data_IF_934444807754
#
_entry.id   IF_934444807754
#
_cell.length_a   1.000
_cell.length_b   1.000
_cell.length_c   1.000
_cell.angle_alpha   90.00
_cell.angle_beta   90.00
_cell.angle_gamma   90.00
#
_symmetry.space_group_name_H-M   'P 1'
#
loop_
_entity.id
_entity.type
_entity.pdbx_description
1 polymer ?
#
# COMPACT_ATOMS: atom_id res chain seq x y z
N UNK A 1 -29.30 -60.02 7.01
CA UNK A 1 -29.08 -58.59 8.06
C UNK A 1 -27.90 -58.05 7.97
N UNK A 2 -28.43 -57.04 7.09
CA UNK A 2 -27.07 -55.90 6.76
C UNK A 2 -27.86 -54.31 6.80
N UNK A 3 -28.18 -54.33 7.51
CA UNK A 3 -29.39 -52.96 7.39
C UNK A 3 -28.87 -52.05 9.09
N UNK A 4 -27.87 -51.92 9.68
CA UNK A 4 -27.85 -51.51 11.02
C UNK A 4 -26.20 -50.35 10.51
N UNK A 5 -25.78 -50.51 9.76
CA UNK A 5 -24.52 -49.76 9.46
C UNK A 5 -24.73 -48.25 8.21
N UNK A 6 -25.29 -48.78 7.50
CA UNK A 6 -25.55 -47.62 6.58
C UNK A 6 -26.33 -46.43 6.87
N UNK A 7 -26.96 -46.23 8.02
CA UNK A 7 -28.48 -45.35 8.66
C UNK A 7 -26.60 -44.25 9.05
N UNK A 8 -25.86 -45.00 9.84
CA UNK A 8 -24.40 -44.41 10.82
C UNK A 8 -24.08 -43.62 9.96
N UNK A 9 -23.15 -44.44 8.67
CA UNK A 9 -22.50 -43.87 7.58
C UNK A 9 -23.14 -42.50 6.75
N UNK A 10 -24.40 -42.77 6.80
CA UNK A 10 -25.02 -41.35 6.11
C UNK A 10 -25.13 -40.52 7.29
N UNK A 11 -25.94 -40.37 8.25
CA UNK A 11 -25.82 -39.70 9.29
C UNK A 11 -24.54 -38.86 9.71
N UNK A 12 -23.24 -39.18 9.40
CA UNK A 12 -21.94 -38.72 9.44
C UNK A 12 -21.22 -37.71 8.30
N UNK A 13 -21.91 -38.26 6.94
CA UNK A 13 -21.84 -37.79 5.96
C UNK A 13 -22.20 -36.35 5.54
N UNK A 14 -23.04 -35.95 6.53
CA UNK A 14 -24.26 -35.57 6.45
C UNK A 14 -24.09 -34.38 7.45
N UNK A 15 -23.68 -34.55 8.76
CA UNK A 15 -22.93 -34.16 9.20
C UNK A 15 -21.10 -33.39 9.11
N UNK A 16 -20.69 -33.42 8.48
CA UNK A 16 -19.53 -33.27 7.37
C UNK A 16 -19.58 -32.45 6.36
N UNK A 17 -21.07 -32.33 5.76
CA UNK A 17 -21.50 -31.27 4.98
C UNK A 17 -21.92 -30.27 5.41
N UNK A 18 -22.54 -30.24 6.86
CA UNK A 18 -23.20 -29.10 7.54
C UNK A 18 -21.98 -28.08 7.49
N UNK A 19 -20.71 -28.99 8.13
CA UNK A 19 -19.32 -27.79 8.55
C UNK A 19 -18.88 -27.09 7.18
N UNK A 20 -19.40 -27.42 6.36
CA UNK A 20 -19.20 -26.80 5.09
C UNK A 20 -19.29 -26.09 4.37
N UNK A 21 -20.45 -25.19 5.22
CA UNK A 21 -20.98 -24.01 4.83
C UNK A 21 -21.27 -23.03 5.60
N UNK A 22 -19.75 -22.51 6.50
CA UNK A 22 -19.51 -21.34 6.59
C UNK A 22 -18.98 -20.11 5.91
N UNK A 23 -20.11 -19.24 5.24
CA UNK A 23 -19.49 -18.31 4.59
C UNK A 23 -18.35 -17.74 5.52
N UNK A 24 -17.34 -17.56 5.11
CA UNK A 24 -15.96 -16.48 5.47
C UNK A 24 -16.56 -15.53 6.14
N UNK A 25 -16.91 -15.08 7.48
CA UNK A 25 -16.97 -13.61 8.07
C UNK A 25 -16.49 -12.40 7.87
N UNK A 26 -16.91 -11.95 6.61
CA UNK A 26 -16.63 -10.79 5.77
C UNK A 26 -17.37 -9.42 6.06
N UNK A 27 -17.65 -9.97 7.00
CA UNK A 27 -18.80 -8.97 8.12
C UNK A 27 -17.79 -8.01 8.65
N UNK A 28 -17.06 -7.13 7.80
CA UNK A 28 -15.83 -6.48 8.33
C UNK A 28 -17.01 -5.13 7.51
N UNK A 29 -17.63 -4.26 7.55
CA UNK A 29 -18.23 -3.00 6.75
C UNK A 29 -16.92 -2.78 6.19
N UNK A 30 -17.55 -2.51 4.55
CA UNK A 30 -16.55 -2.04 3.78
C UNK A 30 -16.68 -0.40 4.55
N UNK A 31 -15.18 -0.43 4.88
CA UNK A 31 -15.56 1.61 4.92
C UNK A 31 -15.68 2.20 3.97
N UNK A 32 -17.09 2.93 3.95
CA UNK A 32 -17.73 3.92 2.65
C UNK A 32 -16.26 5.01 3.23
N UNK A 33 -15.17 4.86 2.32
CA UNK A 33 -14.25 5.46 2.24
C UNK A 33 -14.55 7.11 1.17
N UNK A 34 -14.65 8.09 2.31
CA UNK A 34 -14.97 9.41 1.30
C UNK A 34 -14.54 9.12 -0.15
N UNK A 35 -15.09 10.11 -0.99
CA UNK A 35 -15.10 10.41 -2.41
C UNK A 35 -13.77 10.29 -2.52
N UNK A 36 -12.79 9.34 -3.12
CA UNK A 36 -11.55 9.73 -3.67
C UNK A 36 -10.91 10.88 -4.60
N UNK A 37 -11.23 11.76 -4.65
CA UNK A 37 -11.72 13.03 -5.24
C UNK A 37 -10.62 13.80 -4.42
N UNK A 38 -9.75 13.85 -5.14
CA UNK A 38 -8.51 15.41 -4.76
C UNK A 38 -9.59 16.88 -4.39
N UNK A 39 -9.06 17.29 -3.71
CA UNK A 39 -9.79 18.82 -3.46
C UNK A 39 -9.67 19.45 -4.31
N UNK A 40 -10.86 20.25 -4.97
CA UNK A 40 -10.97 20.98 -5.89
C UNK A 40 -10.03 22.01 -5.56
N UNK A 41 -9.47 22.82 -6.61
CA UNK A 41 -8.64 24.14 -7.11
C UNK A 41 -7.31 23.55 -6.49
N UNK A 42 -6.82 22.70 -6.37
CA UNK A 42 -4.99 22.18 -5.78
C UNK A 42 -4.97 21.58 -7.28
N UNK A 43 -3.39 21.98 -7.46
CA UNK A 43 -3.10 21.83 -8.77
C UNK A 43 -2.79 19.80 -8.76
N UNK A 44 -2.56 19.34 -9.86
CA UNK A 44 -1.95 17.80 -9.40
C UNK A 44 -0.70 18.23 -9.34
N UNK A 45 0.00 16.48 -9.32
CA UNK A 45 0.95 16.39 -8.98
C UNK A 45 2.40 16.26 -10.45
N UNK A 46 3.12 16.44 -10.20
CA UNK A 46 4.07 16.98 -11.65
C UNK A 46 4.00 16.06 -12.27
N UNK A 47 3.75 16.31 -13.44
CA UNK A 47 3.64 14.90 -15.08
C UNK A 47 2.26 14.25 -15.17
N UNK A 48 1.07 15.03 -14.15
CA UNK A 48 -0.29 14.48 -14.18
C UNK A 48 -1.31 15.40 -14.54
N UNK A 49 -2.28 15.10 -14.81
CA UNK A 49 -3.15 16.15 -15.30
C UNK A 49 -4.17 16.42 -14.46
N UNK A 50 -4.50 14.90 -13.79
CA UNK A 50 -5.79 14.90 -12.98
C UNK A 50 -5.59 13.61 -12.08
N UNK A 51 -6.49 13.31 -11.31
CA UNK A 51 -6.71 12.23 -10.61
C UNK A 51 -6.89 10.61 -11.34
N UNK A 52 -7.50 11.28 -11.82
CA UNK A 52 -7.94 9.63 -13.17
C UNK A 52 -6.33 9.34 -13.38
N UNK A 53 -5.53 10.25 -14.15
CA UNK A 53 -4.34 10.14 -14.73
C UNK A 53 -3.22 9.11 -14.04
N UNK A 54 -3.85 9.58 -12.53
CA UNK A 54 -2.38 8.84 -11.67
C UNK A 54 -2.99 7.76 -11.42
N UNK A 55 -4.28 7.18 -11.44
CA UNK A 55 -5.07 6.16 -11.14
C UNK A 55 -4.36 4.77 -12.67
N UNK A 56 -4.68 5.93 -13.49
CA UNK A 56 -4.54 4.91 -14.98
C UNK A 56 -2.91 4.79 -14.74
N UNK A 57 -1.79 5.45 -14.57
CA UNK A 57 -0.62 5.72 -14.66
C UNK A 57 -0.02 4.08 -13.77
N UNK A 58 -1.10 4.05 -12.45
CA UNK A 58 -0.42 3.43 -11.40
C UNK A 58 -1.02 2.09 -11.62
N UNK A 59 -2.19 1.66 -12.52
CA UNK A 59 -2.52 0.00 -12.67
C UNK A 59 -0.98 -0.71 -13.40
N UNK A 60 -1.35 -1.74 -12.51
CA UNK A 60 -0.45 -2.69 -12.74
C UNK A 60 1.22 -2.61 -12.31
N UNK A 61 1.82 -1.46 -11.97
CA UNK A 61 3.04 -1.36 -10.99
C UNK A 61 3.20 -1.30 -9.89
N UNK A 62 4.43 -2.18 -9.75
CA UNK A 62 5.32 -2.06 -8.70
C UNK A 62 6.18 -0.93 -8.48
N UNK A 63 5.47 -0.86 -7.05
CA UNK A 63 6.22 0.34 -5.99
C UNK A 63 6.95 -0.41 -4.99
N UNK A 64 8.31 0.14 -5.12
CA UNK A 64 9.68 -0.13 -3.98
C UNK A 64 9.40 0.20 -3.07
N UNK A 65 9.01 0.11 -1.59
CA UNK A 65 8.46 0.89 -0.95
C UNK A 65 9.72 0.21 0.38
N UNK A 66 10.65 1.31 0.56
CA UNK A 66 11.82 1.25 1.47
C UNK A 66 11.48 1.64 2.88
N UNK A 67 11.51 0.59 3.79
CA UNK A 67 10.93 1.02 5.27
C UNK A 67 11.45 0.52 6.14
N UNK A 68 11.41 0.73 7.48
CA UNK A 68 12.65 0.33 8.52
C UNK A 68 11.55 -0.96 9.02
N UNK A 69 12.92 -2.18 8.92
CA UNK A 69 12.70 -3.26 8.72
C UNK A 69 12.80 -4.10 10.35
N UNK A 70 12.86 -3.50 11.43
CA UNK A 70 13.55 -3.63 12.55
C UNK A 70 11.86 -4.32 13.55
N UNK A 71 10.52 -4.54 12.93
CA UNK A 71 9.50 -4.59 13.75
C UNK A 71 8.64 -5.85 11.93
N UNK A 72 8.62 -6.94 13.04
CA UNK A 72 7.96 -7.85 11.77
C UNK A 72 6.70 -7.87 12.35
N UNK A 73 5.82 -7.44 13.30
CA UNK A 73 4.35 -6.63 13.17
C UNK A 73 4.49 -5.53 12.28
N UNK A 74 4.95 -4.99 11.95
CA UNK A 74 3.98 -3.54 10.98
C UNK A 74 4.75 -4.04 9.53
N UNK A 75 5.89 -4.64 9.25
CA UNK A 75 6.37 -5.68 8.35
C UNK A 75 5.33 -6.51 7.76
N UNK A 76 4.88 -6.99 8.42
CA UNK A 76 4.16 -8.12 8.26
C UNK A 76 2.43 -7.94 7.94
N UNK A 77 2.08 -6.33 8.39
CA UNK A 77 1.14 -5.68 8.38
C UNK A 77 1.27 -4.56 6.80
N UNK A 78 2.36 -4.06 6.72
CA UNK A 78 2.37 -3.82 5.67
C UNK A 78 2.42 -4.79 4.28
N UNK A 79 3.24 -5.83 4.33
CA UNK A 79 3.22 -6.87 3.13
C UNK A 79 2.26 -7.79 3.30
N UNK A 80 1.13 -7.93 4.25
CA UNK A 80 -0.15 -8.14 4.20
C UNK A 80 -1.28 -7.47 4.15
N UNK A 81 -2.12 -7.07 5.20
CA UNK A 81 -2.70 -6.01 4.90
C UNK A 81 -2.77 -4.83 3.39
N UNK A 82 -1.78 -4.40 4.03
CA UNK A 82 -1.54 -2.96 2.91
C UNK A 82 -1.54 -3.35 1.29
N UNK A 83 -0.69 -4.15 1.31
CA UNK A 83 0.04 -4.96 -0.30
C UNK A 83 -1.78 -5.49 -0.63
N UNK A 84 -2.23 -5.88 -0.30
CA UNK A 84 -3.76 -6.73 -0.27
C UNK A 84 -4.30 -5.65 -1.01
N UNK A 85 -4.34 -4.72 0.12
CA UNK A 85 -5.45 -3.78 -0.21
C UNK A 85 -4.91 -2.82 -1.02
N UNK A 86 -4.27 -2.25 -1.70
CA UNK A 86 -3.26 -1.29 -2.61
C UNK A 86 -3.63 -2.25 -3.80
N UNK A 87 -3.35 -3.62 -3.54
CA UNK A 87 -3.46 -4.59 -5.25
C UNK A 87 -5.00 -4.57 -5.72
N UNK A 88 -5.87 -4.52 -4.72
CA UNK A 88 -7.38 -5.10 -4.96
C UNK A 88 -8.20 -3.73 -5.62
N UNK A 89 -7.55 -2.93 -4.67
CA UNK A 89 -8.06 -1.51 -5.34
C UNK A 89 -7.27 -0.78 -6.37
N UNK A 90 -6.08 -0.66 -6.73
CA UNK A 90 -5.51 0.12 -7.85
C UNK A 90 -4.60 -0.91 -8.80
N UNK A 91 -4.46 -1.54 -8.37
CA UNK A 91 -3.80 -3.05 -9.53
C UNK A 91 -2.05 -2.83 -9.14
N UNK A 92 -2.01 -2.47 -7.90
CA UNK A 92 -0.74 -1.80 -7.96
C UNK A 92 0.30 -3.02 -6.87
N UNK A 93 0.78 -3.33 -7.26
CA UNK A 93 2.05 -4.45 -6.24
C UNK A 93 2.94 -3.60 -5.63
N UNK A 94 2.92 -3.98 -3.82
CA UNK A 94 3.78 -3.04 -3.04
C UNK A 94 5.07 -4.32 -2.82
N UNK A 95 6.00 -4.18 -3.46
CA UNK A 95 6.99 -4.65 -3.15
C UNK A 95 8.08 -3.56 -1.83
N UNK A 96 7.87 -4.30 -0.55
CA UNK A 96 8.27 -3.35 1.14
C UNK A 96 10.11 -4.43 0.60
N UNK A 97 11.09 -3.33 0.82
CA UNK A 97 12.37 -3.49 0.99
C UNK A 97 12.73 -3.06 1.98
N UNK A 98 12.77 -3.73 3.35
CA UNK A 98 13.31 -3.53 4.73
C UNK A 98 14.84 -2.99 4.55
N UNK A 99 15.16 -2.10 5.29
CA UNK A 99 16.08 -1.20 5.67
C UNK A 99 16.36 -1.17 7.07
N UNK A 100 18.13 -1.00 7.30
CA UNK A 100 18.21 -1.18 8.72
C UNK A 100 18.14 0.23 9.15
N UNK A 101 18.52 1.40 8.46
CA UNK A 101 17.93 2.70 8.85
C UNK A 101 18.01 3.72 7.77
N UNK A 102 17.44 5.15 8.10
CA UNK A 102 17.46 5.62 6.69
C UNK A 102 18.59 6.54 5.83
N UNK A 103 19.51 6.37 6.44
CA UNK A 103 20.88 6.80 5.55
C UNK A 103 20.91 5.96 4.35
N UNK A 104 20.68 4.63 4.33
CA UNK A 104 20.85 3.42 3.42
C UNK A 104 19.88 3.77 2.04
N UNK A 105 18.46 4.18 2.15
CA UNK A 105 18.05 4.70 0.89
C UNK A 105 18.11 5.92 0.53
N UNK A 106 18.98 7.07 1.62
CA UNK A 106 19.15 8.35 0.92
C UNK A 106 20.39 8.19 -0.23
N UNK A 107 21.44 7.06 0.54
CA UNK A 107 22.27 6.98 0.00
C UNK A 107 22.38 6.45 -1.46
N UNK A 108 21.86 5.54 -1.52
CA UNK A 108 20.90 5.20 -2.92
C UNK A 108 20.55 5.93 -3.57
N UNK A 109 19.67 6.63 -3.58
CA UNK A 109 19.05 7.49 -4.33
C UNK A 109 19.97 8.76 -4.48
N UNK A 110 20.75 8.95 -3.64
CA UNK A 110 21.68 10.07 -4.24
C UNK A 110 22.80 9.53 -4.99
N UNK A 111 22.98 8.31 -5.02
CA UNK A 111 23.63 7.35 -6.29
C UNK A 111 23.11 7.31 -6.91
N UNK A 112 21.89 7.20 -7.38
CA UNK A 112 21.21 6.56 -8.86
C UNK A 112 21.13 8.24 -9.01
N UNK A 113 21.42 9.54 -8.63
CA UNK A 113 21.16 10.75 -9.07
C UNK A 113 22.52 11.20 -9.60
N UNK A 114 23.29 10.80 -9.20
CA UNK A 114 24.68 11.36 -9.60
C UNK A 114 25.31 9.82 -10.35
N UNK A 115 24.52 8.64 -10.62
CA UNK A 115 24.91 8.59 -11.80
C UNK A 115 24.13 8.92 -13.39
N UNK A 116 23.69 9.78 -13.25
CA UNK A 116 22.17 10.11 -14.23
C UNK A 116 20.94 9.05 -14.28
N UNK A 117 20.87 8.76 -13.36
CA UNK A 117 19.32 7.75 -13.85
C UNK A 117 18.58 9.07 -12.35
N UNK A 118 17.94 9.57 -13.51
CA UNK A 118 17.19 10.57 -12.97
C UNK A 118 15.45 10.13 -13.44
N UNK A 119 15.40 8.79 -13.87
CA UNK A 119 14.10 7.92 -14.31
C UNK A 119 14.47 6.53 -13.83
N UNK A 120 13.75 5.41 -13.67
CA UNK A 120 14.24 4.36 -13.07
C UNK A 120 14.84 4.05 -12.35
N UNK A 121 14.94 4.73 -11.25
CA UNK A 121 15.44 4.48 -10.04
C UNK A 121 15.22 3.13 -9.32
N UNK A 122 15.22 3.27 -7.95
CA UNK A 122 14.86 1.27 -7.76
C UNK A 122 14.38 1.77 -6.41
N UNK A 123 13.96 2.83 -6.00
CA UNK A 123 13.31 3.71 -5.09
C UNK A 123 11.92 4.24 -5.70
N UNK A 124 10.79 3.76 -4.86
CA UNK A 124 10.01 4.54 -5.59
C UNK A 124 9.05 5.28 -4.00
N UNK A 125 9.15 4.62 -2.61
CA UNK A 125 8.38 5.50 -1.47
C UNK A 125 9.53 5.45 -0.40
N UNK A 126 9.48 6.31 0.53
CA UNK A 126 10.43 5.99 1.60
C UNK A 126 9.88 6.34 2.85
N UNK A 127 9.97 4.90 3.85
CA UNK A 127 9.37 5.32 5.62
C UNK A 127 10.33 6.68 6.06
N UNK A 128 10.30 7.92 5.90
CA UNK A 128 11.27 8.84 6.46
C UNK A 128 10.93 9.63 7.59
N UNK A 129 11.91 9.55 8.49
CA UNK A 129 11.92 10.62 10.03
C UNK A 129 12.43 12.16 9.12
N UNK A 130 12.20 13.29 10.26
CA UNK A 130 12.86 14.36 10.12
C UNK A 130 14.09 14.67 9.07
N UNK A 131 15.07 13.80 10.11
CA UNK A 131 16.77 14.11 10.03
C UNK A 131 16.91 13.57 8.52
N UNK A 132 16.34 12.57 7.76
CA UNK A 132 16.63 12.03 6.64
C UNK A 132 15.61 12.70 5.46
N UNK A 133 14.68 13.37 5.66
CA UNK A 133 13.89 13.68 4.88
C UNK A 133 14.58 15.37 4.49
N UNK A 134 14.93 15.78 6.29
CA UNK A 134 15.58 17.14 5.93
C UNK A 134 16.87 17.47 4.53
N UNK A 135 17.23 16.43 4.84
CA UNK A 135 18.87 15.28 4.07
C UNK A 135 18.18 15.25 2.35
N UNK A 136 17.20 14.75 2.16
CA UNK A 136 16.79 14.16 1.14
C UNK A 136 16.06 15.98 0.24
N UNK A 137 15.65 16.53 0.83
CA UNK A 137 14.82 18.24 0.36
C UNK A 137 16.16 18.91 0.25
N UNK A 138 17.33 18.58 1.33
CA UNK A 138 18.33 19.52 0.82
C UNK A 138 18.89 19.30 -0.38
N UNK A 139 19.33 17.69 -1.03
CA UNK A 139 19.84 17.40 -2.04
C UNK A 139 18.79 17.21 -3.24
N UNK A 140 17.67 17.62 -3.14
CA UNK A 140 16.66 17.61 -4.55
C UNK A 140 16.57 16.34 -4.60
N UNK A 141 16.20 15.32 -3.58
CA UNK A 141 15.78 13.74 -4.04
C UNK A 141 14.01 13.79 -4.02
N UNK A 142 13.54 14.47 -3.54
CA UNK A 142 12.01 13.67 -3.81
C UNK A 142 11.23 14.56 -4.52
N UNK A 143 10.54 13.53 -4.91
CA UNK A 143 9.29 13.42 -5.56
C UNK A 143 7.89 15.30 -5.16
N UNK A 144 7.41 15.61 -5.82
CA UNK A 144 6.53 16.80 -5.56
C UNK A 144 6.31 18.44 -6.07
N UNK A 145 5.49 18.93 -5.51
CA UNK A 145 4.81 18.64 -4.73
C UNK A 145 3.62 17.73 -4.59
N UNK A 146 2.76 17.19 -3.72
CA UNK A 146 1.69 16.20 -4.38
C UNK A 146 0.84 15.86 -3.00
N UNK A 147 1.21 16.21 -2.10
CA UNK A 147 0.35 15.93 -0.41
C UNK A 147 -0.98 16.56 -0.15
N UNK A 148 -0.92 17.73 -0.78
CA UNK A 148 -2.46 18.99 -0.45
C UNK A 148 -3.30 18.69 -1.34
N UNK A 149 -2.62 17.62 -2.73
CA UNK A 149 -3.92 17.08 -4.13
C UNK A 149 -4.37 15.48 -3.70
N UNK A 150 -4.10 15.02 -2.53
CA UNK A 150 -4.52 13.75 -2.14
C UNK A 150 -5.50 14.19 -1.65
N UNK A 151 -7.01 12.88 -2.16
CA UNK A 151 -8.13 13.03 -1.57
C UNK A 151 -8.59 12.92 -0.19
N UNK A 152 -7.61 12.57 0.69
CA UNK A 152 -7.78 12.63 2.10
C UNK A 152 -6.67 13.50 2.57
N UNK A 153 -6.58 14.51 1.90
CA UNK A 153 -6.14 15.89 2.30
C UNK A 153 -6.85 16.71 3.42
N UNK A 154 -8.48 16.40 2.89
CA UNK A 154 -9.38 17.32 3.97
C UNK A 154 -9.46 17.19 5.31
N UNK A 155 -8.38 16.25 5.77
CA UNK A 155 -8.15 15.95 7.02
C UNK A 155 -7.20 16.13 7.47
N UNK A 156 -6.18 17.03 6.88
CA UNK A 156 -4.71 17.84 7.33
C UNK A 156 -5.38 19.29 7.69
N UNK A 157 -4.74 19.95 8.75
CA UNK A 157 -5.07 20.97 9.26
C UNK A 157 -3.58 21.94 8.48
N UNK A 158 -4.17 22.33 7.38
CA UNK A 158 -2.81 23.08 6.70
C UNK A 158 -2.37 24.20 7.09
N UNK A 159 -3.15 24.79 8.47
CA UNK A 159 -2.77 26.02 9.05
C UNK A 159 -2.17 26.03 9.97
N UNK A 160 -1.75 24.61 10.76
CA UNK A 160 -0.87 24.19 11.63
C UNK A 160 -0.27 23.07 11.51
N UNK A 161 1.11 23.63 10.74
CA UNK A 161 2.10 22.55 10.83
C UNK A 161 2.92 22.62 11.54
#
# INVERSE_FOLDING_TARGET
MKKKNLALLWLTAVLLMLVACQPAEDDVPAVDLPDETPVAGVEPPPGFADWDAVLQAAQGQTVNFYMWGGSDLINGWVTGYVADAVQERYGVTLNMVPVADGPEYVNKVLGEQQAGRDEDGSVDLVWVNGENYRTMRQAELLYGPFSEYLPNSVYVNWDDP
#
